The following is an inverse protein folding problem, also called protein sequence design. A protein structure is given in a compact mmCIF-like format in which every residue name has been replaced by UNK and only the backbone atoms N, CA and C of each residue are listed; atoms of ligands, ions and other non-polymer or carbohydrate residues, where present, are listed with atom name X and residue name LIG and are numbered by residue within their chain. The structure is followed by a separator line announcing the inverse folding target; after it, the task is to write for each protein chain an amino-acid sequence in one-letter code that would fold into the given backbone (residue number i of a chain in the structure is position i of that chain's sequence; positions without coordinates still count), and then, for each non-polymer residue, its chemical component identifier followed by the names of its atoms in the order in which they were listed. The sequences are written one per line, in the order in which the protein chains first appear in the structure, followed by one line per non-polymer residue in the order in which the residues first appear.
data_IF_613331721103
#
_entry.id   IF_613331721103
#
_cell.length_a   1.000
_cell.length_b   1.000
_cell.length_c   1.000
_cell.angle_alpha   90.00
_cell.angle_beta   90.00
_cell.angle_gamma   90.00
#
_symmetry.space_group_name_H-M   'P 1'
#
loop_
_entity.id
_entity.type
_entity.pdbx_description
1 polymer ?
#
# COMPACT_ATOMS: atom_id res chain seq x y z
N UNK A 1 -33.18 22.66 18.53
CA UNK A 1 -33.73 21.40 18.89
C UNK A 1 -33.15 20.75 17.97
N UNK A 2 -32.53 20.11 17.45
CA UNK A 2 -32.07 19.22 16.08
C UNK A 2 -31.65 18.11 16.60
N UNK A 3 -32.23 17.26 16.78
CA UNK A 3 -31.84 16.09 17.20
C UNK A 3 -31.15 15.31 16.09
N UNK A 4 -30.01 15.44 15.27
CA UNK A 4 -28.88 14.93 15.06
C UNK A 4 -28.48 13.42 15.32
N UNK A 5 -29.21 12.25 15.59
CA UNK A 5 -29.01 10.79 15.77
C UNK A 5 -28.73 10.74 14.37
N UNK A 6 -27.07 10.07 14.14
CA UNK A 6 -26.52 9.87 12.80
C UNK A 6 -26.67 8.38 12.65
N UNK A 7 -27.77 8.31 11.61
CA UNK A 7 -27.64 6.49 11.21
C UNK A 7 -26.17 6.56 10.74
N UNK A 8 -26.13 4.90 11.41
CA UNK A 8 -24.97 4.05 11.44
C UNK A 8 -25.06 3.96 9.77
N UNK A 9 -23.63 4.11 8.81
CA UNK A 9 -24.05 3.88 7.68
C UNK A 9 -24.63 2.40 7.34
N UNK A 10 -25.07 2.58 6.21
CA UNK A 10 -26.37 1.58 5.44
C UNK A 10 -25.43 0.33 5.10
N UNK A 11 -23.80 0.01 5.46
CA UNK A 11 -23.56 -0.94 4.67
C UNK A 11 -22.07 -1.08 5.74
N UNK A 12 -21.54 -2.72 5.25
CA UNK A 12 -19.89 -2.98 6.11
C UNK A 12 -18.75 -1.49 5.91
N UNK A 13 -18.77 -1.50 7.00
CA UNK A 13 -17.43 -0.21 7.36
C UNK A 13 -15.78 -1.20 6.59
N UNK A 14 -15.08 -0.01 6.54
CA UNK A 14 -13.71 -0.40 6.23
C UNK A 14 -13.01 -1.39 6.77
N UNK A 15 -13.24 -1.66 8.34
CA UNK A 15 -12.93 -2.15 9.28
C UNK A 15 -13.84 -3.95 8.95
N UNK A 16 -15.00 -3.82 8.52
CA UNK A 16 -15.43 -4.61 8.41
C UNK A 16 -14.68 -5.93 6.96
N UNK A 17 -14.51 -4.68 6.22
CA UNK A 17 -14.03 -5.47 4.52
C UNK A 17 -12.65 -5.96 5.15
N UNK A 18 -11.83 -5.28 6.21
CA UNK A 18 -10.76 -5.99 6.49
C UNK A 18 -10.44 -7.07 7.34
N UNK A 19 -11.37 -6.94 8.07
CA UNK A 19 -12.07 -8.41 9.01
C UNK A 19 -12.50 -9.71 8.15
N UNK A 20 -13.06 -9.16 7.39
CA UNK A 20 -13.43 -10.47 6.26
C UNK A 20 -12.42 -10.50 5.07
N UNK A 21 -11.63 -10.18 4.88
CA UNK A 21 -10.68 -10.49 4.10
C UNK A 21 -10.05 -11.57 4.65
N UNK A 22 -9.93 -11.64 5.90
CA UNK A 22 -8.93 -12.67 6.61
C UNK A 22 -7.49 -12.41 6.77
N UNK A 23 -6.70 -11.28 6.15
CA UNK A 23 -5.60 -10.61 6.08
C UNK A 23 -5.11 -10.44 7.64
N UNK A 24 -3.65 -10.97 8.11
CA UNK A 24 -3.45 -10.77 9.50
C UNK A 24 -2.47 -9.86 9.49
N UNK A 25 -1.68 -9.41 8.52
CA UNK A 25 -1.27 -7.85 7.98
C UNK A 25 -1.51 -7.16 6.89
N UNK A 26 -1.97 -5.65 7.26
CA UNK A 26 -2.53 -4.96 6.13
C UNK A 26 -1.79 -3.90 6.55
N UNK A 27 -1.20 -3.10 4.91
CA UNK A 27 -0.63 -1.98 4.64
C UNK A 27 -1.52 -1.36 3.83
N UNK A 28 -1.91 0.23 4.77
CA UNK A 28 -2.09 1.09 3.79
C UNK A 28 -1.61 2.01 3.25
N UNK A 29 -1.81 1.97 1.70
CA UNK A 29 -1.22 3.18 1.15
C UNK A 29 -1.51 4.29 0.34
N UNK A 30 -1.00 5.37 0.40
CA UNK A 30 -1.26 6.47 -0.36
C UNK A 30 -1.50 6.64 -1.66
N UNK A 31 -1.94 7.13 -2.38
CA UNK A 31 -1.38 7.30 -3.93
C UNK A 31 -0.73 8.08 -4.22
N UNK A 32 -0.92 9.28 -2.78
CA UNK A 32 0.22 10.69 -3.20
C UNK A 32 0.86 10.82 -1.97
N UNK A 33 1.77 11.66 -1.34
CA UNK A 33 2.31 12.22 -0.18
C UNK A 33 0.66 12.90 0.06
N UNK A 34 0.58 12.95 1.74
CA UNK A 34 -0.38 13.67 2.17
C UNK A 34 -1.82 13.00 1.64
N UNK A 35 -1.95 12.01 0.91
CA UNK A 35 -3.21 11.45 0.70
C UNK A 35 -4.13 10.94 1.91
N UNK A 36 -4.00 11.06 3.29
CA UNK A 36 -4.70 10.65 4.03
C UNK A 36 -4.47 9.16 5.21
N UNK A 37 -3.52 8.66 4.97
CA UNK A 37 -3.39 7.00 5.25
C UNK A 37 -2.94 6.47 6.92
N UNK A 38 -2.88 8.16 7.32
CA UNK A 38 -2.89 8.49 9.16
C UNK A 38 -4.14 8.37 9.33
N UNK A 39 -5.13 9.23 8.66
CA UNK A 39 -6.36 9.33 9.02
C UNK A 39 -6.86 8.02 8.92
N UNK A 40 -6.99 7.03 7.81
CA UNK A 40 -7.46 5.74 7.18
C UNK A 40 -6.83 5.00 8.79
N UNK A 41 -5.70 4.88 9.03
CA UNK A 41 -4.80 4.28 10.01
C UNK A 41 -5.81 4.61 11.59
N UNK A 42 -5.56 5.98 11.81
CA UNK A 42 -6.78 6.27 12.78
C UNK A 42 -7.94 5.46 13.28
N UNK A 43 -9.04 5.83 12.33
CA UNK A 43 -9.98 5.63 11.97
C UNK A 43 -10.06 3.78 12.29
N UNK A 44 -9.02 3.12 11.64
CA UNK A 44 -9.29 1.35 12.12
C UNK A 44 -8.87 1.02 13.42
N UNK A 45 -7.89 1.88 14.46
CA UNK A 45 -7.66 1.85 15.19
C UNK A 45 -8.29 2.03 16.37
N UNK A 46 -9.28 3.18 15.71
CA UNK A 46 -10.36 3.69 17.29
C UNK A 46 -11.49 2.44 16.70
N UNK A 47 -11.57 2.16 15.70
CA UNK A 47 -12.94 0.83 15.39
C UNK A 47 -12.36 -0.53 16.08
N UNK A 48 -10.96 -0.54 15.86
CA UNK A 48 -10.64 -2.34 16.39
C UNK A 48 -10.84 -1.86 17.89
N UNK A 49 -10.47 -1.03 18.65
CA UNK A 49 -10.71 -0.60 20.41
C UNK A 49 -11.82 -0.37 20.81
N UNK A 50 -13.05 0.03 19.83
CA UNK A 50 -14.40 0.42 20.13
C UNK A 50 -14.72 -1.49 20.23
N UNK A 51 -14.34 -2.35 19.45
CA UNK A 51 -14.74 -3.87 19.31
C UNK A 51 -14.24 -4.75 20.05
N UNK A 52 -13.37 -3.93 21.03
CA UNK A 52 -12.01 -4.65 21.88
C UNK A 52 -11.53 -5.87 21.24
N UNK A 53 -11.15 -5.80 20.07
CA UNK A 53 -10.24 -6.39 18.91
C UNK A 53 -8.76 -5.86 19.40
N UNK A 54 -8.06 -7.39 19.69
CA UNK A 54 -6.22 -7.24 19.83
C UNK A 54 -5.85 -6.97 18.45
N UNK A 55 -4.82 -5.40 18.66
CA UNK A 55 -4.18 -5.03 16.95
C UNK A 55 -2.87 -4.53 17.34
N UNK A 56 -1.78 -4.35 16.27
CA UNK A 56 -1.14 -3.56 16.57
C UNK A 56 -0.67 -2.58 15.48
N UNK A 57 0.56 -1.76 15.47
CA UNK A 57 0.48 -0.35 14.76
C UNK A 57 2.25 -0.16 14.77
N UNK A 58 2.40 -0.47 12.91
CA UNK A 58 3.78 0.46 12.88
C UNK A 58 3.56 1.28 11.84
N UNK A 59 4.81 1.80 10.75
CA UNK A 59 4.48 2.81 9.89
C UNK A 59 5.81 2.61 9.03
N UNK A 60 5.96 2.91 7.92
CA UNK A 60 7.01 3.41 7.09
C UNK A 60 8.00 4.60 7.47
N UNK A 61 9.58 4.38 7.84
CA UNK A 61 10.20 5.68 8.08
C UNK A 61 9.75 6.78 7.39
N UNK A 62 9.80 8.04 8.00
CA UNK A 62 9.18 9.45 7.38
C UNK A 62 10.38 9.62 6.83
N UNK A 63 10.81 10.53 5.48
CA UNK A 63 11.83 11.11 5.30
C UNK A 63 11.88 12.62 5.94
N UNK A 64 12.89 13.10 6.57
CA UNK A 64 13.01 14.56 6.67
C UNK A 64 12.31 15.55 5.85
N UNK A 65 12.32 15.52 4.31
CA UNK A 65 11.85 16.80 3.73
C UNK A 65 10.48 16.73 4.08
N UNK A 66 9.98 15.97 4.60
CA UNK A 66 7.80 16.47 4.73
C UNK A 66 7.94 17.46 5.42
N UNK A 67 9.12 18.22 6.01
CA UNK A 67 9.00 19.57 6.75
C UNK A 67 9.34 20.48 5.92
N UNK A 68 8.64 20.54 4.80
CA UNK A 68 8.68 22.08 3.64
C UNK A 68 8.79 23.45 4.56
N UNK A 69 9.40 24.10 5.11
CA UNK A 69 9.62 25.32 5.45
C UNK A 69 8.50 26.22 5.10
N UNK A 70 7.41 26.97 5.60
CA UNK A 70 6.56 27.38 5.16
C UNK A 70 5.24 26.75 5.06
N UNK A 71 4.93 25.73 4.68
CA UNK A 71 3.96 24.72 4.83
C UNK A 71 3.29 25.22 6.30
N UNK A 72 2.04 25.58 6.40
CA UNK A 72 1.17 25.33 7.43
C UNK A 72 1.33 24.11 8.34
N UNK A 73 1.90 24.68 9.27
CA UNK A 73 2.63 23.38 10.03
C UNK A 73 0.99 22.42 10.49
N UNK A 74 0.25 21.64 9.54
CA UNK A 74 -0.25 20.94 9.59
C UNK A 74 0.43 19.91 10.73
N UNK A 75 -0.43 19.53 11.91
CA UNK A 75 0.59 18.68 13.14
C UNK A 75 0.71 17.54 12.18
N UNK A 76 1.97 17.52 12.48
CA UNK A 76 3.10 15.79 11.97
C UNK A 76 1.81 14.92 12.69
N UNK A 77 0.84 14.40 12.18
CA UNK A 77 -0.65 13.51 12.67
C UNK A 77 0.04 13.01 13.70
N UNK A 78 0.28 12.76 14.80
CA UNK A 78 0.24 11.83 16.10
C UNK A 78 -1.03 10.74 15.69
N UNK A 79 -0.33 9.17 15.63
CA UNK A 79 -1.73 8.78 16.05
C UNK A 79 -1.94 8.66 17.08
N UNK A 80 -3.32 8.45 17.76
CA UNK A 80 -3.79 8.68 19.07
C UNK A 80 -4.18 7.05 18.67
N UNK A 81 -3.44 6.38 20.28
CA UNK A 81 -3.10 4.48 20.22
C UNK A 81 -3.91 4.17 21.94
N UNK A 82 -4.69 3.77 22.29
CA UNK A 82 -5.57 3.56 22.83
C UNK A 82 -4.67 3.06 23.94
N UNK A 83 -4.80 2.81 25.10
CA UNK A 83 -4.33 1.46 26.05
C UNK A 83 -4.71 0.51 26.01
N UNK A 84 -3.65 -0.49 25.69
CA UNK A 84 -3.61 -1.92 25.32
C UNK A 84 -2.84 -1.85 24.61
N UNK A 85 -2.73 -0.98 23.44
CA UNK A 85 -2.46 -1.29 21.76
C UNK A 85 -0.78 -1.78 21.80
N UNK A 86 -0.08 -2.09 20.87
CA UNK A 86 0.65 -2.60 20.77
C UNK A 86 1.41 -1.62 19.38
N UNK A 87 3.16 -1.37 19.35
CA UNK A 87 3.41 -0.13 18.55
C UNK A 87 4.77 -0.96 18.46
N UNK A 88 5.08 -0.52 17.78
CA UNK A 88 6.66 -0.66 16.92
C UNK A 88 7.33 0.35 16.25
N UNK A 89 7.88 1.17 17.01
CA UNK A 89 8.72 2.54 16.43
C UNK A 89 10.05 2.57 16.86
N UNK A 90 10.51 3.53 16.30
CA UNK A 90 12.32 3.77 16.77
C UNK A 90 12.49 5.28 17.14
N UNK A 91 10.65 5.77 17.43
CA UNK A 91 10.71 7.55 18.07
C UNK A 91 11.08 7.13 19.86
N UNK A 92 11.73 7.96 20.11
CA UNK A 92 10.89 8.15 21.78
C UNK A 92 10.18 8.73 21.74
N UNK A 93 9.29 8.12 22.99
CA UNK A 93 7.91 8.54 23.25
C UNK A 93 7.98 10.09 23.37
N UNK A 94 7.19 11.08 23.05
CA UNK A 94 7.40 12.82 23.16
C UNK A 94 6.99 12.76 24.56
N UNK A 95 7.55 13.74 25.13
CA UNK A 95 7.07 13.91 26.60
C UNK A 95 6.10 15.14 26.66
N UNK A 96 5.20 15.42 27.45
CA UNK A 96 3.78 15.75 27.40
C UNK A 96 2.59 14.98 28.16
N UNK A 97 1.20 15.49 28.57
CA UNK A 97 0.48 15.15 29.58
C UNK A 97 -0.51 14.56 28.55
N UNK A 98 -0.58 15.00 27.40
CA UNK A 98 -1.21 13.96 26.00
C UNK A 98 -0.90 12.98 25.16
N UNK A 99 0.09 12.47 25.67
CA UNK A 99 1.20 11.64 25.26
C UNK A 99 0.95 10.11 25.63
N UNK A 100 1.23 9.47 24.54
CA UNK A 100 0.53 8.06 24.80
C UNK A 100 2.27 7.54 25.85
N UNK A 101 1.81 6.41 26.87
CA UNK A 101 2.99 5.95 28.12
C UNK A 101 3.09 4.59 27.40
N UNK A 102 4.37 4.55 26.64
CA UNK A 102 4.66 3.35 25.77
C UNK A 102 5.66 3.11 26.79
N UNK A 103 5.30 1.57 26.93
CA UNK A 103 6.12 0.37 28.05
C UNK A 103 7.33 -0.65 26.64
N UNK A 104 8.46 -0.37 26.88
CA UNK A 104 9.74 -1.51 26.23
C UNK A 104 9.26 -2.69 26.17
N UNK A 105 8.59 -3.64 25.28
CA UNK A 105 8.46 -4.99 25.62
C UNK A 105 9.79 -6.04 25.24
N UNK A 106 10.38 -5.10 24.46
CA UNK A 106 11.58 -5.74 23.75
C UNK A 106 12.30 -4.80 23.00
N UNK A 107 13.41 -4.76 21.83
CA UNK A 107 14.52 -4.41 20.80
C UNK A 107 14.27 -5.08 19.91
N UNK A 108 14.10 -4.77 18.79
CA UNK A 108 14.11 -5.69 17.47
C UNK A 108 15.39 -6.05 16.76
N UNK A 109 16.61 -5.09 17.31
CA UNK A 109 17.87 -5.46 16.28
C UNK A 109 17.78 -4.15 15.54
N UNK A 110 17.01 -4.26 14.58
CA UNK A 110 16.61 -3.04 13.69
C UNK A 110 17.13 -1.99 14.03
N UNK A 111 17.73 -0.84 13.52
CA UNK A 111 18.02 0.72 13.79
C UNK A 111 17.27 1.10 12.06
N UNK A 112 16.73 2.64 12.82
CA UNK A 112 16.59 3.68 11.94
C UNK A 112 17.67 4.48 11.53
N UNK A 113 17.34 5.69 11.17
CA UNK A 113 17.86 7.43 11.70
C UNK A 113 17.18 7.70 12.60
N UNK A 114 16.45 7.37 13.03
CA UNK A 114 16.14 7.92 14.56
C UNK A 114 16.28 6.97 15.90
N UNK A 115 16.32 5.90 15.70
CA UNK A 115 17.66 4.85 16.22
C UNK A 115 17.23 3.63 16.58
N UNK A 116 17.04 3.06 17.37
CA UNK A 116 16.35 1.35 17.46
C UNK A 116 15.06 1.06 17.63
N UNK A 117 14.76 0.28 17.14
CA UNK A 117 13.15 0.01 16.39
C UNK A 117 13.11 -0.72 17.82
N UNK A 118 11.89 -0.31 18.90
CA UNK A 118 11.31 -1.06 19.89
C UNK A 118 9.71 -1.45 19.46
N UNK A 119 9.48 -3.03 20.17
CA UNK A 119 8.14 -3.12 20.41
C UNK A 119 7.58 -2.58 21.75
N UNK A 120 6.27 -1.87 21.67
CA UNK A 120 6.28 -1.25 22.95
C UNK A 120 4.84 -1.57 23.09
N UNK A 121 4.36 -1.84 24.52
CA UNK A 121 3.11 -1.76 24.81
C UNK A 121 2.29 -0.74 25.30
N UNK A 122 1.48 0.08 25.06
CA UNK A 122 0.78 1.41 25.73
C UNK A 122 0.07 0.65 26.83
N UNK A 123 0.78 1.13 27.52
CA UNK A 123 0.06 1.35 29.24
C UNK A 123 -0.93 2.87 29.46
N UNK A 124 -0.79 3.70 28.85
CA UNK A 124 -1.87 4.86 29.06
C UNK A 124 -1.83 5.59 27.59
N UNK A 125 -3.44 5.36 27.09
CA UNK A 125 -3.92 6.00 25.51
C UNK A 125 -3.13 7.41 25.86
N UNK A 126 -2.90 7.89 24.76
CA UNK A 126 -2.46 9.65 23.98
C UNK A 126 -1.82 9.53 22.30
N UNK A 127 -1.17 9.92 22.35
CA UNK A 127 -0.33 10.77 21.41
C UNK A 127 0.72 9.57 20.97
N UNK A 128 1.11 9.26 19.60
CA UNK A 128 2.69 8.47 19.46
C UNK A 128 2.82 8.62 18.50
N UNK A 129 4.19 8.49 18.06
CA UNK A 129 4.93 9.37 16.96
C UNK A 129 5.41 7.42 16.47
N UNK A 130 5.02 7.53 15.06
CA UNK A 130 5.53 5.98 14.68
C UNK A 130 6.30 5.45 13.64
N UNK A 131 7.84 5.34 14.02
CA UNK A 131 8.48 5.76 12.67
C UNK A 131 9.02 3.67 12.32
N UNK A 132 8.71 3.11 11.89
CA UNK A 132 8.95 2.15 11.73
C UNK A 132 10.00 1.56 11.24
N UNK A 133 10.61 -0.04 10.66
CA UNK A 133 11.65 0.01 9.87
C UNK A 133 12.17 0.42 8.13
N UNK A 134 12.66 0.52 7.87
CA UNK A 134 13.05 1.42 6.32
C UNK A 134 12.68 0.14 5.06
N UNK A 135 13.30 -1.00 5.57
CA UNK A 135 13.80 -1.71 4.46
C UNK A 135 12.53 -2.74 4.64
N UNK A 136 12.18 -3.51 3.89
CA UNK A 136 11.49 -4.82 4.17
C UNK A 136 11.51 -5.96 4.49
N UNK A 137 12.59 -6.06 4.87
CA UNK A 137 12.76 -8.13 5.23
C UNK A 137 12.66 -7.30 7.04
N UNK A 138 13.31 -6.36 7.40
CA UNK A 138 13.10 -6.06 8.64
C UNK A 138 11.78 -5.15 8.91
N UNK A 139 10.95 -5.05 8.25
CA UNK A 139 9.39 -4.71 8.24
C UNK A 139 8.70 -5.84 8.36
N UNK A 140 8.91 -7.01 7.23
CA UNK A 140 8.49 -8.43 7.33
C UNK A 140 9.08 -9.04 9.13
N UNK A 141 10.18 -9.05 9.50
CA UNK A 141 10.37 -8.96 11.01
C UNK A 141 9.54 -9.02 12.04
N UNK A 142 9.71 -7.37 12.03
CA UNK A 142 8.81 -6.80 12.92
C UNK A 142 7.44 -6.81 12.95
N UNK A 143 6.81 -7.13 11.68
CA UNK A 143 5.49 -7.37 11.74
C UNK A 143 5.02 -8.85 12.06
N UNK A 144 5.60 -9.71 11.79
CA UNK A 144 5.87 -11.46 12.41
C UNK A 144 6.05 -11.65 13.92
N UNK A 145 7.06 -10.43 14.29
CA UNK A 145 6.80 -10.10 15.85
C UNK A 145 5.76 -9.37 16.45
N UNK A 146 5.15 -8.79 16.04
CA UNK A 146 4.37 -7.64 16.36
C UNK A 146 2.71 -8.91 16.26
N UNK A 147 2.95 -9.54 15.22
CA UNK A 147 1.82 -10.78 15.28
C UNK A 147 1.40 -11.62 16.37
N UNK A 148 2.39 -12.08 16.62
CA UNK A 148 2.87 -13.54 17.91
C UNK A 148 2.70 -12.49 19.17
N UNK A 149 2.69 -11.47 19.43
CA UNK A 149 3.00 -10.65 20.54
C UNK A 149 1.31 -10.10 20.88
N UNK A 150 0.51 -9.67 19.64
CA UNK A 150 -0.66 -8.57 19.87
C UNK A 150 -1.77 -9.96 19.56
N UNK A 151 -1.54 -10.83 18.84
CA UNK A 151 -2.24 -12.68 18.84
C UNK A 151 -3.47 -11.40 17.61
N UNK A 152 -3.14 -10.46 17.36
CA UNK A 152 -4.45 -9.66 16.22
C UNK A 152 -3.90 -8.90 15.05
N UNK A 153 -4.92 -8.20 14.60
CA UNK A 153 -4.71 -7.60 13.27
C UNK A 153 -3.16 -7.04 13.34
N UNK A 154 -2.12 -6.54 12.46
CA UNK A 154 -1.27 -5.64 12.31
C UNK A 154 -1.56 -4.35 11.28
N UNK A 155 -1.87 -3.32 11.80
CA UNK A 155 -1.43 -2.45 10.58
C UNK A 155 -0.37 -1.32 10.39
N UNK A 156 0.32 -1.46 9.12
CA UNK A 156 1.20 -0.96 8.59
C UNK A 156 0.75 0.60 7.79
N UNK A 157 1.10 1.87 8.26
CA UNK A 157 1.14 3.11 7.69
C UNK A 157 2.07 2.86 6.25
N UNK A 158 1.89 2.53 5.35
CA UNK A 158 3.11 2.20 4.01
C UNK A 158 3.20 3.56 3.65
N UNK A 159 2.73 4.97 3.80
CA UNK A 159 3.14 6.19 3.10
C UNK A 159 2.13 5.76 1.38
N UNK A 160 3.04 6.44 0.83
CA UNK A 160 3.17 6.60 -1.03
C UNK A 160 4.10 5.73 -1.78
N UNK A 161 5.06 6.63 -1.38
CA UNK A 161 6.65 5.81 -1.53
C UNK A 161 7.08 4.12 -1.03
N UNK A 162 6.43 4.31 -0.10
CA UNK A 162 7.24 2.62 0.17
C UNK A 162 6.22 1.33 -0.24
N UNK A 163 5.53 1.39 -1.45
CA UNK A 163 5.01 0.39 -1.92
C UNK A 163 5.14 -1.20 -1.57
N UNK A 164 6.42 -1.03 -1.25
CA UNK A 164 7.41 -2.68 -0.98
C UNK A 164 6.71 -3.16 0.21
N UNK A 165 6.20 -2.38 0.90
CA UNK A 165 5.42 -2.72 2.24
C UNK A 165 3.99 -3.16 1.94
N UNK A 166 3.98 -3.31 0.68
CA UNK A 166 2.12 -3.76 0.59
C UNK A 166 2.87 -5.37 -0.12
N UNK A 167 3.98 -5.66 -0.44
CA UNK A 167 4.56 -6.42 -1.15
C UNK A 167 3.80 -7.98 -0.19
N UNK A 168 3.33 -8.92 -1.16
CA UNK A 168 3.01 -10.32 -0.85
C UNK A 168 4.27 -11.23 -0.09
N UNK A 169 3.92 -11.30 1.07
CA UNK A 169 5.00 -11.58 2.03
C UNK A 169 5.62 -10.75 3.26
N UNK A 170 5.15 -9.64 2.86
CA UNK A 170 5.15 -8.28 4.13
C UNK A 170 4.05 -8.45 4.54
N UNK A 171 2.90 -7.73 4.05
CA UNK A 171 1.61 -7.97 4.46
C UNK A 171 0.75 -8.81 3.67
N UNK A 172 -0.11 -9.43 4.00
CA UNK A 172 -1.68 -9.88 3.39
C UNK A 172 -2.56 -9.26 2.32
N UNK A 173 -2.75 -7.96 3.24
CA UNK A 173 -3.69 -7.16 1.95
C UNK A 173 -3.50 -5.66 2.13
N UNK A 174 -4.12 -4.98 1.25
CA UNK A 174 -3.44 -3.51 1.15
C UNK A 174 -5.00 -2.99 1.00
N UNK A 175 -5.05 -1.97 2.11
CA UNK A 175 -6.00 -0.74 1.52
C UNK A 175 -5.61 0.57 0.56
N UNK A 176 -6.11 1.28 -0.17
CA UNK A 176 -5.17 2.13 -0.71
C UNK A 176 -5.57 3.51 -0.41
N UNK A 177 -5.18 4.67 -0.09
CA UNK A 177 -5.66 5.86 0.32
C UNK A 177 -5.58 6.70 -1.13
N UNK A 178 -6.77 7.89 -1.37
CA UNK A 178 -7.21 8.73 -2.51
C UNK A 178 -7.35 9.90 -1.74
N UNK A 179 -6.98 10.77 -2.11
CA UNK A 179 -7.17 12.18 -1.61
C UNK A 179 -7.61 13.06 -3.10
N UNK A 180 -8.17 13.98 -3.15
CA UNK A 180 -8.77 14.95 -3.87
C UNK A 180 -7.53 15.36 -4.23
N UNK A 181 -6.64 16.30 -3.49
CA UNK A 181 -5.82 16.91 -3.83
C UNK A 181 -4.41 16.33 -4.72
N UNK A 182 -5.01 14.59 -5.37
CA UNK A 182 -3.81 14.56 -6.19
C UNK A 182 -3.67 14.74 -7.73
N UNK A 183 -4.97 15.77 -7.82
CA UNK A 183 -5.32 16.48 -9.59
C UNK A 183 -6.35 17.65 -9.38
N UNK A 184 -5.84 18.67 -9.76
CA UNK A 184 -6.95 19.42 -10.19
C UNK A 184 -8.27 19.22 -10.54
N UNK A 185 -8.57 17.89 -10.44
CA UNK A 185 -10.15 17.66 -11.18
C UNK A 185 -10.16 15.93 -10.49
N UNK A 186 -11.38 15.79 -10.23
CA UNK A 186 -12.11 14.87 -9.37
C UNK A 186 -11.34 13.54 -10.31
N UNK A 187 -11.79 13.73 -11.97
CA UNK A 187 -11.66 13.16 -12.83
C UNK A 187 -10.63 12.33 -13.25
N UNK A 188 -9.12 13.14 -12.73
CA UNK A 188 -8.07 12.37 -13.24
C UNK A 188 -7.67 11.69 -12.23
N UNK A 189 -7.92 12.07 -10.37
CA UNK A 189 -8.24 11.38 -9.49
C UNK A 189 -8.45 10.29 -9.72
N UNK A 190 -9.85 10.00 -9.97
CA UNK A 190 -10.56 8.68 -10.30
C UNK A 190 -9.75 8.01 -11.04
N UNK A 191 -9.45 8.25 -12.34
CA UNK A 191 -8.66 7.60 -13.02
C UNK A 191 -7.14 7.48 -12.74
N UNK A 192 -6.39 8.09 -12.10
CA UNK A 192 -4.90 7.68 -11.43
C UNK A 192 -5.51 6.61 -10.16
N UNK A 193 -6.05 6.60 -9.26
CA UNK A 193 -6.65 5.63 -8.50
C UNK A 193 -7.13 3.97 -9.11
N UNK A 194 -7.73 4.51 -10.98
CA UNK A 194 -7.99 3.22 -11.45
C UNK A 194 -6.89 2.88 -12.26
N UNK A 195 -5.91 3.50 -12.11
CA UNK A 195 -4.93 2.60 -13.01
C UNK A 195 -3.97 2.54 -11.77
N UNK A 196 -3.95 2.65 -10.82
CA UNK A 196 -3.33 2.21 -9.24
C UNK A 196 -4.20 0.94 -9.50
N UNK A 197 -5.24 0.63 -9.60
CA UNK A 197 -5.93 -0.51 -8.85
C UNK A 197 -5.87 -1.58 -9.92
N UNK A 198 -5.25 -1.09 -11.75
CA UNK A 198 -5.21 -1.93 -12.35
C UNK A 198 -3.97 -2.48 -12.29
N UNK A 199 -3.21 -1.66 -11.74
CA UNK A 199 -1.35 -2.09 -11.52
C UNK A 199 -1.57 -3.23 -10.61
N UNK A 200 -1.70 -2.83 -8.88
CA UNK A 200 -2.00 -3.77 -8.47
C UNK A 200 -2.74 -5.33 -8.45
N UNK A 201 -3.88 -5.29 -9.15
CA UNK A 201 -4.53 -6.10 -9.62
C UNK A 201 -4.04 -7.05 -10.71
N UNK A 202 -2.62 -7.49 -10.73
CA UNK A 202 -2.29 -8.24 -11.87
C UNK A 202 -2.77 -9.62 -11.14
N UNK A 203 -3.65 -10.25 -12.33
CA UNK A 203 -3.74 -11.82 -12.35
C UNK A 203 -1.98 -12.68 -11.76
N UNK A 204 -2.38 -13.71 -11.58
CA UNK A 204 -1.28 -14.91 -10.78
C UNK A 204 -0.92 -15.21 -12.53
N UNK A 205 0.38 -15.86 -11.92
CA UNK A 205 0.99 -16.11 -13.43
C UNK A 205 0.79 -17.94 -13.24
N UNK A 206 1.55 -18.97 -14.29
CA UNK A 206 1.05 -20.10 -14.61
C UNK A 206 2.06 -20.46 -13.33
N UNK A 207 2.14 -22.22 -13.56
CA UNK A 207 2.68 -22.59 -12.77
C UNK A 207 4.19 -22.83 -12.97
N UNK A 208 4.45 -23.01 -14.69
CA UNK A 208 5.77 -22.77 -15.37
C UNK A 208 6.64 -21.78 -15.42
N UNK A 209 5.52 -20.35 -15.00
CA UNK A 209 6.35 -19.13 -14.73
C UNK A 209 6.74 -19.24 -13.31
N UNK A 210 5.88 -19.61 -12.43
CA UNK A 210 6.21 -19.74 -10.92
C UNK A 210 7.60 -20.51 -10.81
N UNK A 211 7.91 -22.01 -11.41
CA UNK A 211 9.00 -22.55 -11.37
C UNK A 211 10.10 -22.03 -12.01
N UNK A 212 9.83 -21.35 -13.31
CA UNK A 212 11.17 -20.52 -13.50
C UNK A 212 11.63 -19.33 -12.89
N UNK A 213 10.44 -18.81 -12.22
CA UNK A 213 10.43 -17.70 -10.86
C UNK A 213 11.90 -18.31 -9.94
N UNK A 214 11.41 -19.50 -9.24
CA UNK A 214 12.06 -19.97 -8.34
C UNK A 214 13.39 -20.37 -8.54
N UNK A 215 13.99 -20.61 -10.16
CA UNK A 215 15.13 -21.21 -10.48
C UNK A 215 15.80 -20.02 -10.50
N UNK A 216 15.36 -19.36 -11.34
CA UNK A 216 16.86 -17.52 -11.51
C UNK A 216 16.09 -16.04 -10.87
N UNK A 217 15.37 -16.45 -10.02
CA UNK A 217 14.98 -14.93 -9.28
C UNK A 217 16.78 -14.95 -8.43
N UNK A 218 17.08 -15.66 -8.14
CA UNK A 218 18.04 -15.55 -6.96
C UNK A 218 19.76 -15.50 -7.61
N UNK A 219 19.59 -15.63 -8.49
CA UNK A 219 20.45 -15.48 -9.75
C UNK A 219 20.35 -13.90 -10.52
N UNK A 220 19.08 -12.98 -10.11
CA UNK A 220 19.03 -11.81 -10.69
C UNK A 220 19.04 -12.20 -12.48
N UNK A 221 19.05 -13.29 -13.03
CA UNK A 221 18.58 -13.92 -14.33
C UNK A 221 16.91 -13.61 -14.60
N UNK A 222 16.63 -12.86 -16.11
CA UNK A 222 15.56 -13.04 -16.42
C UNK A 222 15.16 -14.47 -17.50
N UNK A 223 14.29 -14.71 -17.25
CA UNK A 223 13.48 -15.97 -17.61
C UNK A 223 13.07 -15.91 -18.95
N UNK A 224 12.86 -17.20 -19.67
CA UNK A 224 12.45 -16.26 -21.14
C UNK A 224 11.43 -18.22 -21.33
N UNK A 225 10.31 -18.39 -21.74
CA UNK A 225 9.87 -19.59 -21.66
C UNK A 225 8.91 -19.25 -23.50
N UNK A 226 8.90 -20.54 -23.56
CA UNK A 226 8.11 -21.06 -24.88
C UNK A 226 6.75 -20.75 -24.78
N UNK A 227 5.36 -21.15 -25.48
CA UNK A 227 4.41 -20.99 -25.99
C UNK A 227 3.62 -22.41 -24.84
N UNK A 228 4.80 -23.53 -24.50
CA UNK A 228 3.81 -24.70 -23.55
C UNK A 228 5.02 -24.15 -22.67
N UNK A 229 5.10 -23.22 -21.92
CA UNK A 229 5.93 -22.94 -20.52
C UNK A 229 7.75 -23.52 -20.74
N UNK A 230 8.21 -24.30 -21.66
CA UNK A 230 9.66 -24.56 -21.60
C UNK A 230 10.26 -23.64 -21.46
N UNK A 231 11.79 -23.59 -20.79
CA UNK A 231 12.76 -22.57 -20.67
C UNK A 231 13.28 -23.06 -21.61
N UNK A 232 13.87 -21.35 -22.59
CA UNK A 232 14.58 -21.54 -23.83
C UNK A 232 15.55 -20.52 -24.36
N UNK A 233 15.97 -19.97 -22.85
CA UNK A 233 16.99 -19.18 -22.41
C UNK A 233 16.92 -17.92 -21.58
N UNK A 234 17.76 -17.53 -20.91
CA UNK A 234 17.88 -16.90 -19.90
C UNK A 234 18.43 -15.08 -20.37
N UNK A 235 18.08 -14.20 -20.29
CA UNK A 235 18.49 -12.95 -20.00
C UNK A 235 19.26 -12.27 -19.31
N UNK A 236 20.49 -12.11 -19.33
CA UNK A 236 21.61 -11.39 -18.04
C UNK A 236 20.74 -10.20 -17.67
N UNK A 237 21.01 -9.63 -16.08
CA UNK A 237 20.82 -8.43 -15.93
C UNK A 237 21.35 -7.30 -16.66
N UNK A 238 20.59 -5.85 -16.51
CA UNK A 238 20.87 -5.06 -16.88
C UNK A 238 20.91 -4.82 -18.30
N UNK A 239 19.96 -5.70 -19.12
CA UNK A 239 19.82 -5.63 -20.67
C UNK A 239 18.89 -4.72 -20.86
N UNK A 240 19.39 -3.49 -21.51
CA UNK A 240 18.32 -2.68 -21.45
C UNK A 240 16.80 -2.33 -22.95
N UNK A 241 17.98 -3.00 -23.93
CA UNK A 241 17.10 -3.40 -25.18
C UNK A 241 16.39 -4.97 -24.63
N UNK A 242 15.22 -5.21 -24.09
CA UNK A 242 14.85 -6.94 -24.07
C UNK A 242 14.76 -7.21 -25.69
N UNK A 243 14.18 -6.85 -26.47
CA UNK A 243 13.18 -6.79 -27.31
C UNK A 243 14.34 -8.09 -28.92
N UNK A 244 15.89 -7.76 -28.74
CA UNK A 244 16.43 -8.53 -29.58
C UNK A 244 16.46 -10.03 -28.93
N UNK A 245 16.83 -10.35 -27.57
CA UNK A 245 16.71 -11.48 -26.56
C UNK A 245 15.17 -12.47 -26.54
N UNK A 246 14.51 -11.46 -26.80
CA UNK A 246 12.84 -12.23 -27.01
C UNK A 246 12.55 -13.13 -28.26
N UNK A 247 13.53 -14.21 -28.56
CA UNK A 247 13.80 -14.84 -29.65
C UNK A 247 13.66 -17.13 -29.16
N UNK A 248 13.11 -17.53 -29.17
CA UNK A 248 13.69 -18.99 -28.96
C UNK A 248 14.76 -19.23 -30.02
N UNK A 249 15.55 -19.93 -29.70
CA UNK A 249 16.61 -20.56 -30.20
C UNK A 249 16.40 -21.19 -32.28
N UNK A 250 15.37 -21.58 -32.16
CA UNK A 250 14.53 -21.95 -33.57
C UNK A 250 14.06 -20.65 -34.41
N UNK A 251 14.40 -19.65 -33.56
CA UNK A 251 13.46 -18.44 -34.62
C UNK A 251 11.98 -17.65 -33.77
N UNK A 252 11.50 -18.83 -33.27
CA UNK A 252 9.95 -18.07 -32.74
C UNK A 252 10.12 -17.74 -31.74
N UNK A 253 8.24 -16.67 -31.39
CA UNK A 253 8.58 -15.71 -30.51
C UNK A 253 8.73 -16.32 -29.14
N UNK A 254 9.36 -15.75 -27.83
CA UNK A 254 9.19 -16.13 -26.34
C UNK A 254 8.10 -15.79 -26.23
N UNK A 255 7.03 -16.52 -25.42
CA UNK A 255 5.66 -16.26 -25.28
C UNK A 255 5.56 -15.41 -23.73
N UNK A 256 6.51 -15.82 -22.64
CA UNK A 256 6.51 -15.28 -21.04
C UNK A 256 7.96 -15.03 -20.89
N UNK A 257 7.87 -14.05 -19.82
CA UNK A 257 9.04 -13.40 -19.70
C UNK A 257 9.14 -12.87 -18.36
N UNK A 258 10.01 -13.86 -18.01
CA UNK A 258 9.71 -13.62 -15.99
C UNK A 258 11.10 -13.00 -15.61
N UNK A 259 10.43 -11.70 -15.13
CA UNK A 259 11.36 -10.62 -14.55
C UNK A 259 12.15 -10.71 -13.32
N UNK A 260 12.92 -11.02 -12.71
CA UNK A 260 13.61 -10.72 -11.12
C UNK A 260 13.75 -9.45 -10.68
N UNK A 261 13.58 -8.49 -11.57
CA UNK A 261 13.45 -7.29 -10.94
C UNK A 261 12.15 -6.39 -11.11
N UNK A 262 12.34 -4.73 -10.97
CA UNK A 262 10.93 -4.35 -11.10
C UNK A 262 10.59 -4.48 -13.05
N UNK A 263 9.47 -3.72 -13.01
CA UNK A 263 9.10 -3.83 -14.67
C UNK A 263 9.27 -1.92 -14.84
N UNK A 264 9.90 -1.41 -15.23
CA UNK A 264 9.89 0.29 -15.61
C UNK A 264 9.48 0.47 -16.96
N UNK A 265 9.76 1.80 -17.31
CA UNK A 265 9.52 2.60 -18.79
C UNK A 265 11.03 1.87 -19.52
N UNK A 266 11.76 1.63 -18.85
CA UNK A 266 12.88 1.37 -19.41
C UNK A 266 12.95 -0.05 -20.35
N UNK A 267 12.34 -0.93 -19.87
CA UNK A 267 12.08 -2.28 -20.05
C UNK A 267 11.26 -2.41 -21.23
N UNK A 268 9.41 -1.45 -20.75
CA UNK A 268 8.26 -1.57 -21.56
C UNK A 268 8.67 -0.82 -22.81
N UNK A 269 8.99 0.62 -23.00
CA UNK A 269 9.33 1.17 -23.83
C UNK A 269 9.90 -0.07 -25.35
N UNK A 270 10.67 -0.10 -25.59
CA UNK A 270 11.00 -1.33 -26.37
C UNK A 270 10.27 -1.77 -26.96
N UNK A 271 9.47 -2.92 -26.12
CA UNK A 271 8.62 -3.93 -26.16
C UNK A 271 7.09 -3.30 -26.86
N UNK A 272 6.58 -2.40 -26.10
CA UNK A 272 5.39 -1.37 -27.10
C UNK A 272 5.86 -1.12 -28.40
N UNK A 273 6.97 -0.88 -28.55
CA UNK A 273 7.59 0.13 -29.94
C UNK A 273 7.52 -1.72 -30.77
N UNK A 274 7.85 -2.47 -30.52
CA UNK A 274 7.80 -3.74 -31.17
C UNK A 274 6.38 -4.60 -31.39
N UNK A 275 6.29 -5.37 -32.99
CA UNK A 275 5.05 -6.07 -32.83
C UNK A 275 5.20 -7.23 -32.11
N UNK A 276 6.26 -7.78 -31.01
CA UNK A 276 5.92 -9.00 -30.01
C UNK A 276 5.00 -8.53 -29.12
N UNK A 277 4.02 -9.90 -29.06
CA UNK A 277 3.39 -9.94 -27.55
C UNK A 277 3.92 -11.08 -26.53
N UNK A 278 3.84 -10.99 -25.64
CA UNK A 278 4.54 -11.30 -24.68
C UNK A 278 3.63 -11.81 -22.89
N UNK A 279 3.62 -12.40 -22.11
CA UNK A 279 3.27 -12.53 -20.98
C UNK A 279 4.70 -11.79 -20.32
N UNK A 280 4.66 -10.55 -19.24
CA UNK A 280 5.33 -10.26 -18.22
C UNK A 280 4.98 -10.82 -16.97
N UNK A 281 5.75 -11.29 -16.19
CA UNK A 281 5.74 -11.97 -15.08
C UNK A 281 6.21 -11.24 -14.40
N UNK A 282 6.27 -10.93 -13.15
CA UNK A 282 6.80 -9.61 -12.12
C UNK A 282 6.93 -10.77 -10.69
N UNK A 283 7.49 -10.53 -10.16
CA UNK A 283 7.31 -10.95 -8.53
C UNK A 283 5.85 -10.59 -7.93
N UNK A 284 5.40 -9.49 -7.98
CA UNK A 284 4.18 -8.85 -7.27
C UNK A 284 4.28 -7.83 -7.54
N UNK A 285 2.66 -6.91 -7.46
CA UNK A 285 2.30 -5.77 -8.07
C UNK A 285 3.03 -4.77 -7.89
N UNK A 286 3.59 -4.67 -6.64
CA UNK A 286 4.34 -3.62 -6.00
C UNK A 286 5.77 -3.00 -6.87
N UNK A 287 6.43 -4.04 -7.94
CA UNK A 287 7.70 -3.99 -8.90
C UNK A 287 6.90 -3.49 -9.84
N UNK A 288 5.61 -2.63 -10.23
CA UNK A 288 5.58 -2.59 -11.41
C UNK A 288 5.15 -0.82 -11.07
N UNK A 289 5.97 -0.42 -12.28
CA UNK A 289 6.58 1.14 -12.60
C UNK A 289 6.74 1.63 -13.50
N UNK A 290 5.66 1.13 -14.04
CA UNK A 290 5.54 1.60 -15.58
C UNK A 290 4.65 3.18 -15.90
N UNK A 291 4.99 4.34 -16.62
CA UNK A 291 4.08 5.57 -16.74
C UNK A 291 2.61 4.17 -17.47
N UNK A 292 1.18 5.01 -16.95
CA UNK A 292 -0.09 4.52 -17.77
C UNK A 292 -0.17 4.58 -19.06
N UNK A 293 0.52 5.28 -19.91
CA UNK A 293 0.71 5.52 -21.29
C UNK A 293 1.11 3.67 -21.95
N UNK A 294 2.43 3.73 -21.31
CA UNK A 294 2.85 2.57 -21.94
C UNK A 294 2.10 1.04 -21.31
N UNK A 295 1.88 1.41 -20.29
CA UNK A 295 0.65 0.17 -19.23
C UNK A 295 -0.06 -0.26 -20.43
N UNK A 296 -0.92 0.67 -20.46
CA UNK A 296 -2.14 0.98 -21.65
C UNK A 296 -1.90 0.25 -22.74
N UNK A 297 -0.72 1.24 -23.19
CA UNK A 297 -0.18 0.65 -24.99
C UNK A 297 -0.19 -0.92 -24.86
N UNK A 298 1.01 -1.22 -23.66
CA UNK A 298 0.73 -2.84 -23.62
C UNK A 298 -0.36 -3.17 -23.73
N UNK A 299 -1.08 -3.81 -22.68
CA UNK A 299 -2.10 -4.56 -22.79
C UNK A 299 -3.37 -4.60 -23.84
N UNK A 300 -3.72 -3.07 -24.43
CA UNK A 300 -3.94 -2.67 -25.90
C UNK A 300 -3.35 -3.67 -27.09
N UNK A 301 -2.43 -3.48 -26.77
CA UNK A 301 -1.28 -4.48 -28.12
C UNK A 301 -1.13 -5.78 -27.53
N UNK A 302 -2.30 -6.38 -26.74
CA UNK A 302 -2.70 -7.92 -26.20
C UNK A 302 -1.53 -8.50 -25.49
N UNK A 303 -0.45 -7.57 -25.24
CA UNK A 303 0.63 -8.15 -24.22
C UNK A 303 -0.32 -8.24 -22.86
N UNK A 304 0.78 -9.02 -21.77
CA UNK A 304 -0.19 -9.34 -20.08
C UNK A 304 0.74 -9.08 -19.45
N UNK A 305 0.41 -9.31 -18.67
CA UNK A 305 0.91 -8.69 -17.13
C UNK A 305 0.71 -9.67 -16.18
N UNK A 306 1.42 -10.10 -15.60
CA UNK A 306 1.09 -11.25 -14.20
C UNK A 306 2.22 -11.41 -13.07
N UNK A 307 1.61 -12.04 -12.10
CA UNK A 307 2.80 -11.79 -10.79
C UNK A 307 2.87 -13.32 -10.44
N UNK A 308 3.61 -13.63 -9.79
CA UNK A 308 3.94 -14.86 -9.14
C UNK A 308 3.69 -14.27 -7.61
N UNK A 309 3.66 -13.27 -7.03
CA UNK A 309 2.69 -13.78 -5.73
C UNK A 309 1.43 -12.46 -5.44
N UNK A 310 0.47 -12.87 -6.40
CA UNK A 310 -0.76 -11.80 -6.42
C UNK A 310 -1.07 -10.65 -5.05
N UNK A 311 -1.01 -9.57 -5.01
CA UNK A 311 -1.15 -8.58 -3.88
C UNK A 311 -3.21 -8.63 -3.88
N UNK A 312 -3.43 -8.82 -2.73
CA UNK A 312 -4.81 -8.95 -2.06
C UNK A 312 -5.20 -7.21 -1.71
N UNK A 313 -6.08 -6.61 -2.73
CA UNK A 313 -6.45 -5.34 -2.50
C UNK A 313 -8.09 -5.60 -1.73
N UNK A 314 -7.84 -4.96 -0.65
CA UNK A 314 -9.12 -5.28 0.17
C UNK A 314 -9.96 -4.52 -0.17
N UNK A 315 -9.50 -2.68 -0.33
CA UNK A 315 -10.80 -1.42 -0.20
C UNK A 315 -9.40 -0.87 -0.41
N UNK A 316 -10.57 0.50 -1.15
CA UNK A 316 -9.99 1.93 -1.36
C UNK A 316 -10.46 2.93 -0.07
N UNK A 317 -9.59 3.71 0.37
CA UNK A 317 -10.44 5.00 1.07
C UNK A 317 -10.26 6.34 0.38
N UNK A 318 -11.80 7.20 0.43
CA UNK A 318 -11.45 8.72 -0.04
C UNK A 318 -11.14 9.41 1.32
N UNK A 319 -10.10 10.38 0.75
CA UNK A 319 -10.17 11.93 1.31
C UNK A 319 -10.21 12.78 0.26
N UNK A 320 -11.31 13.31 0.57
CA UNK A 320 -11.45 14.95 -0.01
C UNK A 320 -10.52 15.60 0.02
N UNK A 321 -9.99 16.35 1.22
CA UNK A 321 -8.92 17.05 1.07
C UNK A 321 -7.92 17.50 0.39
N UNK A 322 -8.08 18.71 -0.06
CA UNK A 322 -7.40 19.14 -1.24
C UNK A 322 -6.40 20.57 -0.60
N UNK A 323 -5.35 20.54 -0.13
CA UNK A 323 -4.18 21.56 -0.09
C UNK A 323 -3.80 22.64 -0.82
N UNK A 324 -4.04 22.35 -2.40
CA UNK A 324 -3.82 23.20 -3.46
C UNK A 324 -5.15 23.90 -3.84
N UNK A 325 -6.36 23.59 -3.06
CA UNK A 325 -7.49 24.87 -3.35
C UNK A 325 -8.51 24.32 -2.07
N UNK A 326 -9.60 24.18 -2.83
CA UNK A 326 -11.29 23.64 -1.60
C UNK A 326 -10.95 22.65 -1.71
N UNK A 327 -11.70 21.90 -0.74
CA UNK A 327 -12.10 20.24 -0.82
C UNK A 327 -13.38 19.91 -1.47
N UNK A 328 -12.53 18.73 -2.21
CA UNK A 328 -13.81 18.53 -3.09
C UNK A 328 -15.33 17.84 -2.20
N UNK A 329 -16.12 17.80 -2.55
CA UNK A 329 -17.53 17.60 -1.96
C UNK A 329 -17.19 15.66 -1.84
N UNK A 330 -17.27 15.61 -0.69
CA UNK A 330 -17.17 13.88 -0.12
C UNK A 330 -18.22 13.01 -0.86
N UNK A 331 -18.85 12.88 -1.07
CA UNK A 331 -19.82 12.10 -1.49
C UNK A 331 -19.64 12.48 -3.13
N UNK A 332 -19.65 13.24 -3.54
CA UNK A 332 -19.15 12.98 -4.80
C UNK A 332 -17.83 12.58 -5.62
N UNK A 333 -16.88 12.99 -4.51
CA UNK A 333 -15.32 12.21 -4.67
C UNK A 333 -15.67 11.02 -4.57
N UNK A 334 -16.07 10.35 -3.55
CA UNK A 334 -16.45 8.53 -2.72
C UNK A 334 -16.94 8.21 -4.29
N UNK A 335 -18.16 8.82 -4.91
CA UNK A 335 -19.09 8.32 -5.94
C UNK A 335 -18.14 8.03 -6.99
N UNK A 336 -17.00 9.34 -7.49
CA UNK A 336 -16.88 9.24 -8.67
C UNK A 336 -15.44 8.00 -8.95
N UNK A 337 -14.85 8.35 -7.74
CA UNK A 337 -13.53 6.75 -7.35
C UNK A 337 -14.38 5.60 -7.40
N UNK A 338 -15.97 5.39 -6.66
CA UNK A 338 -16.51 4.22 -6.92
C UNK A 338 -16.73 3.75 -8.64
N UNK A 339 -17.53 4.88 -9.22
CA UNK A 339 -17.39 4.19 -10.33
C UNK A 339 -16.38 4.56 -10.92
N UNK A 340 -14.82 4.42 -10.83
CA UNK A 340 -13.48 4.12 -11.75
C UNK A 340 -13.67 2.82 -11.01
N UNK A 341 -13.40 2.28 -9.92
CA UNK A 341 -13.38 1.05 -9.47
C UNK A 341 -14.44 0.42 -8.75
N UNK A 342 -15.35 -0.25 -9.51
CA UNK A 342 -16.32 -1.23 -9.43
C UNK A 342 -16.18 -2.58 -9.02
N UNK A 343 -15.12 -2.96 -8.77
CA UNK A 343 -14.82 -4.46 -8.09
C UNK A 343 -14.16 -4.47 -6.82
N UNK A 344 -13.92 -2.39 -6.65
CA UNK A 344 -13.18 -2.67 -5.62
C UNK A 344 -14.01 -1.53 -4.37
N UNK A 345 -14.36 -1.84 -2.97
CA UNK A 345 -15.14 -1.43 -2.09
C UNK A 345 -14.33 0.06 -1.86
N UNK A 346 -15.30 1.27 -2.01
CA UNK A 346 -14.40 2.56 -1.97
C UNK A 346 -15.48 3.06 -0.63
N UNK A 347 -14.79 3.34 0.72
CA UNK A 347 -14.92 4.06 1.72
C UNK A 347 -14.22 5.53 2.00
N UNK A 348 -15.26 6.22 2.94
CA UNK A 348 -15.34 7.34 3.47
C UNK A 348 -14.94 7.52 4.90
N UNK A 349 -13.78 7.07 5.61
CA UNK A 349 -14.21 6.73 7.11
C UNK A 349 -14.41 7.74 8.06
N UNK A 350 -14.31 8.95 7.40
CA UNK A 350 -14.65 10.27 8.73
C UNK A 350 -16.54 10.27 8.30
N UNK A 351 -16.94 9.96 6.95
CA UNK A 351 -18.62 9.95 7.19
C UNK A 351 -19.10 8.47 7.99
N UNK A 352 -18.07 7.31 8.04
CA UNK A 352 -18.65 6.13 8.19
C UNK A 352 -18.66 6.15 9.94
N UNK A 353 -17.34 7.47 10.25
CA UNK A 353 -17.37 7.61 11.94
C UNK A 353 -18.51 8.34 12.58
N UNK A 354 -19.30 9.16 11.25
CA UNK A 354 -20.19 10.16 11.72
C UNK A 354 -19.54 11.51 11.99
N UNK A 355 -18.35 11.76 11.87
CA UNK A 355 -17.56 12.49 12.08
C UNK A 355 -18.21 14.08 11.28
N UNK A 356 -17.78 14.97 12.04
CA UNK A 356 -18.01 16.65 11.75
C UNK A 356 -16.44 16.97 10.92
N UNK A 357 -16.03 17.01 9.58
CA UNK A 357 -15.19 17.57 9.09
C UNK A 357 -14.51 18.49 9.17
N UNK A 358 -15.13 19.34 9.95
CA UNK A 358 -14.99 20.72 10.74
C UNK A 358 -14.00 20.58 11.97
N UNK A 359 -14.13 19.12 12.11
CA UNK A 359 -12.88 18.67 13.71
C UNK A 359 -11.90 18.20 13.28
N UNK A 360 -10.48 18.26 13.49
CA UNK A 360 -9.78 17.47 13.16
C UNK A 360 -9.62 16.23 13.78
N UNK A 361 -9.50 15.31 12.73
CA UNK A 361 -9.64 13.50 12.92
C UNK A 361 -9.18 13.08 14.02
N UNK A 362 -7.80 13.85 15.20
CA UNK A 362 -7.64 13.35 16.43
C UNK A 362 -8.42 13.99 17.61
N UNK A 363 -9.77 14.69 16.97
CA UNK A 363 -10.60 15.47 18.14
C UNK A 363 -12.11 14.03 18.43
N UNK A 364 -11.78 12.90 17.49
CA UNK A 364 -13.09 11.85 17.49
C UNK A 364 -12.67 10.85 18.53
N UNK A 365 -11.96 11.22 19.98
CA UNK A 365 -11.75 10.66 20.75
C UNK A 365 -12.72 11.17 22.25
N UNK A 366 -12.91 12.21 22.47
CA UNK A 366 -13.71 12.92 23.70
C UNK A 366 -15.68 12.94 23.21
#
# INVERSE_FOLDING_TARGET
MFDRKSKAPAGPTLLDRVVKSGAQRVAILGLHPQAGTRTVLASLVRDLHARSMPFSVTSAPRLPLEQEEGADPHPVTRLIVPEGAWIATAAPPPVGDDVAKLELIETTGWTTTLGPVGIYRCSSGGEADIHGPGEPASMKAVLERLSELSGGLVLVDGGWERRSFAAPGVTEGVVIVLAAGYSATTDRSAAAARYLVETLSVPPCDEAARDAWDETASKGATALLDARGRPVGVMPPGLVDPVPALKTPDGGPVSTVVLPHGLNDEFMVPLVRSPLRCTLVVRDATRINVAPVYYKAWLKGRGRIQAVRPLRLIAAATNPWNPAGPDADPAEFRLAVATALPDVPVHDVVIESGGDRGKPVWKFWD
#
